data_IF_696415330154
#
_entry.id   IF_696415330154
#
_cell.length_a   1.000
_cell.length_b   1.000
_cell.length_c   1.000
_cell.angle_alpha   90.00
_cell.angle_beta   90.00
_cell.angle_gamma   90.00
#
_symmetry.space_group_name_H-M   'P 1'
#
loop_
_entity.id
_entity.type
_entity.pdbx_description
1 polymer ?
#
# COMPACT_ATOMS: atom_id res chain seq x y z
N UNK A 1 -3.41 12.35 12.22
CA UNK A 1 -2.06 11.81 11.93
C UNK A 1 -1.84 11.62 13.10
N UNK A 2 -0.93 12.72 14.03
CA UNK A 2 -0.47 12.89 15.05
C UNK A 2 -1.02 12.25 16.44
N UNK A 3 -2.32 12.63 16.82
CA UNK A 3 -2.91 12.54 17.94
C UNK A 3 -3.39 10.86 17.75
N UNK A 4 -3.77 10.18 17.12
CA UNK A 4 -4.03 8.93 16.52
C UNK A 4 -2.91 7.80 16.70
N UNK A 5 -1.82 8.20 16.18
CA UNK A 5 -0.46 7.74 16.47
C UNK A 5 -0.35 7.84 18.51
N UNK A 6 -0.53 8.99 18.93
CA UNK A 6 -0.28 8.97 20.23
C UNK A 6 -1.34 8.06 21.01
N UNK A 7 -2.40 8.07 20.40
CA UNK A 7 -3.83 7.05 21.12
C UNK A 7 -3.23 5.75 20.86
N UNK A 8 -2.51 5.18 20.12
CA UNK A 8 -2.03 4.27 19.44
C UNK A 8 -0.78 3.92 20.97
N UNK A 9 0.26 4.48 20.26
CA UNK A 9 1.45 4.54 21.65
C UNK A 9 1.01 4.06 23.08
N UNK A 10 -0.12 5.26 23.43
CA UNK A 10 -0.88 4.88 25.08
C UNK A 10 -1.54 3.82 25.43
N UNK A 11 -2.18 3.18 23.91
CA UNK A 11 -2.42 1.77 24.31
C UNK A 11 -1.75 0.73 24.61
N UNK A 12 -0.61 0.95 23.28
CA UNK A 12 0.43 0.04 23.65
C UNK A 12 1.17 -0.30 24.67
N UNK A 13 1.18 1.19 25.61
CA UNK A 13 2.16 0.84 26.86
C UNK A 13 1.23 0.52 27.83
N UNK A 14 -0.16 0.16 27.68
CA UNK A 14 -0.75 0.17 28.74
C UNK A 14 -0.79 -2.07 28.65
N UNK A 15 -1.08 -1.99 27.59
CA UNK A 15 -1.08 -3.35 27.43
C UNK A 15 -0.09 -4.59 26.91
N UNK A 16 1.01 -3.60 26.50
CA UNK A 16 2.50 -4.67 26.52
C UNK A 16 3.35 -4.39 27.69
N UNK A 17 3.36 -5.34 28.12
CA UNK A 17 4.61 -5.96 29.32
C UNK A 17 6.00 -6.79 28.77
N UNK A 18 6.67 -5.66 28.82
CA UNK A 18 8.50 -6.42 28.19
C UNK A 18 8.76 -7.95 28.97
N UNK A 19 9.19 -8.55 28.48
CA UNK A 19 9.44 -10.17 28.82
C UNK A 19 10.75 -10.74 28.95
N UNK A 20 11.01 -11.32 29.61
CA UNK A 20 12.55 -11.69 30.05
C UNK A 20 12.95 -13.04 29.01
N UNK A 21 11.60 -13.95 28.76
CA UNK A 21 11.61 -15.01 27.76
C UNK A 21 10.98 -15.19 26.55
N UNK A 22 10.71 -15.52 25.30
CA UNK A 22 10.25 -15.77 23.82
C UNK A 22 9.19 -16.25 24.04
N UNK A 23 7.93 -15.68 23.61
CA UNK A 23 6.84 -16.38 23.50
C UNK A 23 6.22 -16.19 22.25
N UNK A 24 5.19 -17.35 21.75
CA UNK A 24 4.71 -17.45 20.80
C UNK A 24 3.56 -16.30 20.72
N UNK A 25 2.87 -15.87 19.80
CA UNK A 25 1.85 -14.77 19.88
C UNK A 25 0.87 -15.07 18.47
N UNK A 26 -0.12 -15.13 18.34
CA UNK A 26 -1.16 -15.01 17.33
C UNK A 26 -1.33 -13.39 16.67
N UNK A 27 -1.08 -12.95 15.34
CA UNK A 27 -0.98 -12.04 14.79
C UNK A 27 -2.54 -12.06 14.26
N UNK A 28 -3.20 -11.05 14.20
CA UNK A 28 -4.81 -10.61 12.96
C UNK A 28 -4.43 -9.14 12.33
N UNK A 29 -4.28 -9.61 11.06
CA UNK A 29 -4.19 -8.59 9.94
C UNK A 29 -5.92 -8.04 9.48
N UNK A 30 -6.49 -7.06 10.12
CA UNK A 30 -7.48 -6.72 9.15
C UNK A 30 -7.32 -5.13 8.41
N UNK A 31 -7.11 -5.27 7.26
CA UNK A 31 -6.69 -4.71 5.71
C UNK A 31 -7.53 -4.40 5.04
N UNK A 32 -7.97 -3.41 4.06
CA UNK A 32 -9.00 -2.77 2.77
C UNK A 32 -8.40 -3.82 2.12
N UNK A 33 -9.57 -4.70 1.76
CA UNK A 33 -9.29 -5.90 0.36
C UNK A 33 -8.82 -4.33 -1.22
N UNK A 34 -9.01 -5.07 -2.43
CA UNK A 34 -8.82 -4.56 -3.24
C UNK A 34 -9.87 -3.30 -4.09
N UNK A 35 -8.69 -2.20 -4.16
CA UNK A 35 -9.90 -0.67 -4.30
C UNK A 35 -9.76 -0.80 -5.95
N UNK A 36 -11.49 -0.44 -6.58
CA UNK A 36 -11.65 -0.03 -7.93
C UNK A 36 -12.84 0.84 -8.16
N UNK A 37 -12.60 1.93 -7.42
CA UNK A 37 -13.93 3.11 -7.99
C UNK A 37 -14.01 3.69 -9.42
N UNK A 38 -14.67 4.38 -9.37
CA UNK A 38 -14.67 5.46 -10.81
C UNK A 38 -13.44 6.46 -10.34
N UNK A 39 -13.33 6.77 -9.45
CA UNK A 39 -11.91 7.91 -9.43
C UNK A 39 -11.26 7.61 -8.52
N UNK A 40 -10.01 6.48 -8.76
CA UNK A 40 -8.86 5.99 -7.82
C UNK A 40 -7.89 7.14 -8.32
N UNK A 41 -7.35 7.60 -6.77
CA UNK A 41 -5.97 8.30 -6.48
C UNK A 41 -4.76 7.57 -5.98
N UNK A 42 -3.83 8.23 -5.61
CA UNK A 42 -2.91 8.05 -4.95
C UNK A 42 -3.55 6.83 -3.67
N UNK A 43 -4.19 7.09 -2.77
CA UNK A 43 -4.43 6.22 -1.61
C UNK A 43 -4.70 5.32 -2.32
N UNK A 44 -6.19 4.63 -3.14
CA UNK A 44 -5.77 3.56 -3.38
C UNK A 44 -5.16 2.99 -4.28
N UNK A 45 -3.99 3.62 -4.95
CA UNK A 45 -2.78 3.20 -5.39
C UNK A 45 -1.74 2.41 -4.18
N UNK A 46 -2.20 2.99 -2.88
CA UNK A 46 -1.21 2.30 -2.20
C UNK A 46 -1.88 1.46 -1.62
N UNK A 47 -3.43 1.45 -1.43
CA UNK A 47 -3.99 0.48 -0.96
C UNK A 47 -3.91 -0.94 -2.06
N UNK A 48 -3.77 -0.75 -3.77
CA UNK A 48 -3.92 -2.07 -4.11
C UNK A 48 -2.39 -2.41 -4.05
N UNK A 49 -0.86 -1.46 -3.99
CA UNK A 49 0.01 -2.25 -3.95
C UNK A 49 0.18 -2.86 -2.58
N UNK A 50 -0.28 -2.74 -1.66
CA UNK A 50 -0.52 -3.77 -0.31
C UNK A 50 -1.21 -4.87 -0.87
N UNK A 51 -2.00 -4.73 -1.43
CA UNK A 51 -3.58 -6.25 -1.56
C UNK A 51 -2.48 -6.93 -2.79
N UNK A 52 -1.41 -6.50 -3.69
CA UNK A 52 -0.34 -7.14 -4.49
C UNK A 52 0.11 -7.93 -3.77
N UNK A 53 0.96 -7.35 -2.77
CA UNK A 53 1.88 -7.82 -1.78
C UNK A 53 1.29 -9.24 -1.09
N UNK A 54 0.32 -8.51 -0.27
CA UNK A 54 -0.86 -9.84 0.21
C UNK A 54 -0.89 -10.44 -0.77
N UNK A 55 -1.30 -10.66 -1.80
CA UNK A 55 -1.87 -11.58 -2.88
C UNK A 55 -0.42 -12.45 -3.72
N UNK A 56 0.72 -11.93 -3.19
CA UNK A 56 1.89 -12.30 -3.55
C UNK A 56 2.30 -13.50 -2.60
N UNK A 57 1.95 -12.94 -1.21
CA UNK A 57 2.17 -13.79 0.04
C UNK A 57 1.12 -15.12 0.11
N UNK A 58 -0.04 -14.61 -0.04
CA UNK A 58 -1.02 -16.09 -0.47
C UNK A 58 -0.88 -16.77 -1.64
N UNK A 59 -0.36 -16.50 -2.30
CA UNK A 59 0.29 -17.61 -3.92
C UNK A 59 1.21 -18.61 -3.36
N UNK A 60 2.45 -17.32 -2.98
CA UNK A 60 3.57 -18.73 -2.03
C UNK A 60 3.14 -19.26 -1.40
N UNK A 61 2.36 -19.29 -0.29
CA UNK A 61 2.00 -20.05 1.15
C UNK A 61 1.12 -21.34 0.45
N UNK A 62 -0.01 -20.46 -0.24
CA UNK A 62 -0.92 -21.90 -0.57
C UNK A 62 -0.30 -22.63 -1.81
N UNK A 63 0.16 -22.37 -2.91
CA UNK A 63 0.96 -23.21 -4.14
C UNK A 63 1.92 -23.26 -4.27
N UNK A 64 3.09 -22.34 -4.17
CA UNK A 64 4.50 -22.39 -4.18
C UNK A 64 4.92 -23.39 -3.13
N UNK A 65 4.97 -22.43 -1.80
CA UNK A 65 5.41 -23.55 -0.80
C UNK A 65 4.44 -25.21 -0.67
N UNK A 66 3.56 -25.15 -1.14
CA UNK A 66 2.61 -26.96 -1.23
C UNK A 66 3.38 -27.26 -2.19
N UNK A 67 3.37 -27.16 -3.16
CA UNK A 67 3.77 -27.78 -4.44
C UNK A 67 5.43 -28.04 -4.47
N UNK A 68 5.81 -27.46 -3.69
CA UNK A 68 7.51 -27.48 -3.28
C UNK A 68 7.48 -28.98 -1.99
N UNK A 69 6.35 -28.98 -1.48
CA UNK A 69 6.57 -30.02 -0.43
C UNK A 69 5.94 -31.53 -0.76
N UNK A 70 5.35 -31.21 -1.85
CA UNK A 70 4.52 -33.10 -2.26
C UNK A 70 5.75 -33.56 -2.91
N UNK A 71 6.58 -32.18 -4.25
CA UNK A 71 8.05 -32.96 -4.64
C UNK A 71 9.25 -32.89 -4.10
N UNK A 72 8.77 -32.28 -2.52
CA UNK A 72 10.32 -32.90 -1.47
C UNK A 72 9.44 -34.32 -1.00
N UNK A 73 8.21 -34.63 -0.66
CA UNK A 73 7.61 -36.29 -0.12
C UNK A 73 7.63 -37.01 -1.71
N UNK A 74 7.93 -36.86 -2.74
CA UNK A 74 7.25 -37.43 -3.61
C UNK A 74 6.39 -38.23 -3.61
N UNK A 75 4.90 -37.11 -3.51
CA UNK A 75 3.54 -37.38 -3.82
C UNK A 75 3.57 -37.25 -5.38
N UNK A 76 2.57 -38.13 -5.91
CA UNK A 76 1.78 -37.84 -7.07
C UNK A 76 0.83 -36.85 -7.25
N UNK A 77 1.40 -35.62 -7.38
CA UNK A 77 0.29 -35.16 -8.10
C UNK A 77 0.46 -33.70 -9.23
N UNK A 78 -0.64 -32.92 -9.84
CA UNK A 78 -0.65 -32.46 -10.78
C UNK A 78 -0.17 -31.02 -10.77
N UNK A 79 0.63 -30.51 -11.33
CA UNK A 79 0.96 -29.49 -11.79
C UNK A 79 -0.70 -28.08 -11.31
N UNK A 80 -0.56 -27.40 -10.39
CA UNK A 80 -1.54 -26.16 -10.10
C UNK A 80 -0.94 -24.87 -11.29
N UNK A 81 -1.54 -24.78 -12.24
CA UNK A 81 -1.44 -23.53 -12.70
C UNK A 81 -2.03 -22.00 -11.58
N UNK A 82 -1.11 -21.23 -11.39
CA UNK A 82 -1.88 -20.00 -10.86
C UNK A 82 -1.18 -18.64 -11.34
N UNK A 83 -1.83 -17.78 -11.16
CA UNK A 83 -1.71 -16.48 -11.88
C UNK A 83 -0.43 -15.99 -10.55
N UNK A 84 0.90 -15.44 -11.42
CA UNK A 84 2.12 -14.96 -10.48
C UNK A 84 2.09 -13.79 -10.75
N UNK A 85 1.60 -12.48 -9.90
CA UNK A 85 1.84 -11.61 -9.91
C UNK A 85 3.03 -10.36 -9.55
N UNK A 86 4.41 -11.15 -9.58
CA UNK A 86 5.68 -10.74 -9.40
C UNK A 86 5.63 -9.56 -10.15
N UNK A 87 5.33 -9.87 -11.55
CA UNK A 87 5.87 -8.77 -12.59
C UNK A 87 5.21 -7.64 -12.19
N UNK A 88 3.79 -7.16 -11.48
CA UNK A 88 3.10 -6.28 -11.09
C UNK A 88 3.77 -5.36 -9.82
N UNK A 89 4.26 -6.72 -8.98
CA UNK A 89 5.32 -5.85 -7.70
C UNK A 89 6.27 -5.36 -8.34
N UNK A 90 7.09 -5.97 -9.53
CA UNK A 90 8.43 -5.39 -10.17
C UNK A 90 8.35 -4.44 -10.53
N UNK A 91 7.40 -3.83 -11.56
CA UNK A 91 6.80 -2.39 -12.01
C UNK A 91 6.36 -1.47 -11.09
N UNK A 92 5.31 -1.97 -9.61
CA UNK A 92 5.23 -0.94 -8.89
C UNK A 92 6.08 -0.30 -7.99
N UNK A 93 7.24 -1.07 -7.27
CA UNK A 93 7.60 -0.94 -6.23
C UNK A 93 9.46 -1.53 -6.06
N UNK A 94 9.64 -2.62 -6.71
CA UNK A 94 10.87 -3.89 -6.40
C UNK A 94 11.98 -3.07 -7.49
N UNK A 95 11.65 -3.68 -8.89
CA UNK A 95 12.60 -3.41 -9.99
C UNK A 95 13.33 -1.62 -9.73
N UNK A 96 14.45 -1.34 -10.57
CA UNK A 96 14.51 0.03 -10.92
C UNK A 96 13.82 0.74 -11.82
N UNK A 97 13.64 2.13 -11.46
CA UNK A 97 12.75 2.92 -11.89
C UNK A 97 11.39 2.30 -12.38
N UNK A 98 11.16 1.70 -11.06
CA UNK A 98 9.61 1.66 -10.80
C UNK A 98 8.52 2.68 -10.64
N UNK A 99 7.40 2.37 -10.68
CA UNK A 99 6.84 3.63 -10.58
C UNK A 99 6.55 4.18 -9.36
N UNK A 100 7.28 3.70 -8.14
CA UNK A 100 6.64 4.55 -6.54
C UNK A 100 8.44 5.63 -6.85
N UNK A 101 9.32 4.52 -7.45
CA UNK A 101 10.21 5.60 -7.06
C UNK A 101 10.40 6.69 -8.09
N UNK A 102 9.98 6.55 -9.31
CA UNK A 102 9.59 7.77 -10.28
C UNK A 102 8.83 8.73 -9.62
N UNK A 103 7.89 8.47 -8.80
CA UNK A 103 6.66 9.14 -8.38
C UNK A 103 7.28 10.04 -7.12
N UNK A 104 8.36 9.36 -6.05
CA UNK A 104 9.54 9.81 -4.71
C UNK A 104 10.53 11.17 -5.77
N UNK A 105 11.10 10.60 -6.72
CA UNK A 105 12.08 11.62 -7.21
C UNK A 105 10.71 12.80 -7.81
N UNK A 106 9.86 12.41 -8.60
CA UNK A 106 9.55 13.56 -9.04
C UNK A 106 8.71 14.84 -7.83
N UNK A 107 8.14 13.92 -7.26
CA UNK A 107 7.67 14.51 -5.82
C UNK A 107 9.12 15.49 -5.07
N UNK A 108 10.28 15.05 -5.43
CA UNK A 108 11.59 16.00 -4.82
C UNK A 108 11.53 16.84 -5.63
N UNK A 109 11.52 16.44 -6.78
CA UNK A 109 11.83 17.09 -7.76
C UNK A 109 11.32 18.96 -7.67
N UNK A 110 12.01 20.34 -7.56
CA UNK A 110 11.79 21.23 -7.37
C UNK A 110 10.57 22.09 -8.47
N UNK A 111 10.78 21.52 -9.43
CA UNK A 111 9.59 21.94 -10.16
C UNK A 111 8.68 20.97 -11.19
N UNK A 112 9.04 19.60 -10.43
CA UNK A 112 7.39 18.71 -10.76
C UNK A 112 6.63 18.59 -10.21
N UNK A 113 5.67 18.78 -11.31
CA UNK A 113 4.11 18.20 -11.46
C UNK A 113 3.77 16.85 -11.48
N UNK A 114 2.47 17.08 -11.28
CA UNK A 114 1.22 15.51 -11.73
C UNK A 114 1.53 15.32 -13.39
N UNK A 115 1.98 16.45 -13.97
CA UNK A 115 1.73 16.16 -15.60
C UNK A 115 3.51 15.63 -16.38
N UNK A 116 4.61 16.35 -15.58
CA UNK A 116 5.91 16.04 -15.39
C UNK A 116 6.07 14.29 -15.05
N UNK A 117 5.69 14.10 -13.71
CA UNK A 117 5.46 12.78 -13.35
C UNK A 117 4.89 11.86 -14.27
N UNK A 118 3.69 11.66 -14.70
CA UNK A 118 2.64 11.36 -15.50
C UNK A 118 3.66 10.84 -17.05
N UNK A 119 4.03 11.93 -17.37
CA UNK A 119 4.96 11.93 -18.60
C UNK A 119 6.33 10.80 -19.03
N UNK A 120 6.67 11.19 -17.67
CA UNK A 120 8.09 10.60 -17.24
C UNK A 120 7.19 8.78 -17.06
N UNK A 121 6.27 8.40 -16.49
CA UNK A 121 5.75 7.29 -16.31
C UNK A 121 5.01 6.60 -17.68
N UNK A 122 4.71 7.49 -18.57
CA UNK A 122 4.20 7.25 -20.04
C UNK A 122 5.49 7.05 -20.74
N UNK A 123 7.04 7.78 -20.58
CA UNK A 123 7.98 7.41 -21.42
C UNK A 123 8.95 5.80 -20.39
N UNK A 124 8.58 5.73 -19.55
CA UNK A 124 9.55 4.99 -19.08
C UNK A 124 8.70 3.14 -18.99
N UNK A 125 7.36 3.29 -18.93
CA UNK A 125 6.47 2.04 -18.46
C UNK A 125 5.58 1.85 -19.94
N UNK A 126 5.51 2.70 -21.10
CA UNK A 126 4.14 3.00 -21.69
C UNK A 126 4.26 1.47 -22.46
N UNK A 127 5.65 0.35 -22.42
CA UNK A 127 5.36 -0.89 -23.67
C UNK A 127 5.34 -1.88 -22.22
N UNK A 128 5.39 -2.04 -21.16
CA UNK A 128 5.26 -2.68 -19.89
C UNK A 128 3.92 -3.56 -20.15
N UNK A 129 3.76 -5.11 -19.79
CA UNK A 129 2.16 -5.50 -20.53
C UNK A 129 1.76 -5.01 -19.52
N UNK A 130 2.06 -4.44 -18.05
CA UNK A 130 1.34 -4.76 -16.79
C UNK A 130 0.70 -2.78 -16.53
N UNK A 131 1.36 -2.54 -17.77
CA UNK A 131 1.01 -0.51 -17.39
C UNK A 131 0.36 -0.13 -18.76
N UNK A 132 -0.37 0.70 -18.61
CA UNK A 132 -1.48 1.11 -19.68
C UNK A 132 -1.45 2.64 -20.03
N UNK A 133 -1.07 2.77 -20.72
CA UNK A 133 -1.35 4.25 -21.50
C UNK A 133 -2.39 4.54 -21.87
N UNK A 134 -3.81 5.21 -21.32
CA UNK A 134 -4.36 6.15 -21.96
C UNK A 134 -4.24 6.22 -23.35
N UNK A 135 -5.69 6.16 -24.09
CA UNK A 135 -5.82 6.45 -25.72
C UNK A 135 -5.36 7.98 -25.94
N UNK A 136 -5.78 8.49 -25.13
CA UNK A 136 -5.65 10.15 -25.30
C UNK A 136 -4.64 10.99 -24.38
N UNK A 137 -4.05 11.90 -24.95
CA UNK A 137 -2.61 12.52 -24.55
C UNK A 137 -3.52 13.64 -23.40
N UNK A 138 -4.95 13.76 -23.45
CA UNK A 138 -5.45 14.46 -22.43
C UNK A 138 -5.95 13.95 -20.88
N UNK A 139 -6.03 12.71 -21.23
CA UNK A 139 -6.38 11.68 -20.03
C UNK A 139 -5.03 12.47 -18.94
N UNK A 140 -5.34 12.63 -17.77
CA UNK A 140 -4.40 12.53 -17.17
C UNK A 140 -4.70 11.80 -15.81
N UNK A 141 -4.20 10.42 -16.71
CA UNK A 141 -4.68 9.06 -15.49
C UNK A 141 -3.49 7.95 -16.58
N UNK A 142 -2.69 6.92 -15.52
CA UNK A 142 -2.04 5.79 -15.84
C UNK A 142 -2.93 4.65 -15.67
N UNK A 143 -3.07 3.18 -16.59
CA UNK A 143 -3.38 2.13 -16.17
C UNK A 143 -2.48 1.18 -15.32
N UNK A 144 -2.87 0.67 -14.50
CA UNK A 144 -2.27 -1.19 -14.16
C UNK A 144 -3.17 -2.31 -14.34
N UNK A 145 -2.77 -3.35 -14.57
CA UNK A 145 -3.16 -4.47 -14.95
C UNK A 145 -3.02 -5.25 -13.65
N UNK A 146 -3.36 -5.28 -12.66
CA UNK A 146 -3.41 -5.99 -11.12
C UNK A 146 -3.68 -7.58 -11.35
N UNK A 147 -3.64 -7.96 -10.38
CA UNK A 147 -4.26 -9.22 -10.36
C UNK A 147 -5.82 -9.43 -10.17
N UNK A 148 -6.10 -8.22 -9.71
CA UNK A 148 -7.79 -8.04 -9.81
C UNK A 148 -8.48 -7.17 -10.74
N UNK A 149 -7.75 -7.09 -12.01
CA UNK A 149 -7.85 -6.48 -12.71
C UNK A 149 -7.39 -5.08 -13.06
N UNK A 150 -8.01 -4.58 -13.91
CA UNK A 150 -7.47 -3.45 -14.84
C UNK A 150 -8.24 -1.88 -13.70
N UNK A 151 -7.03 -0.99 -13.61
CA UNK A 151 -7.19 -0.27 -12.26
C UNK A 151 -6.71 1.16 -13.09
N UNK A 152 -7.56 2.29 -13.21
CA UNK A 152 -6.80 3.89 -13.56
C UNK A 152 -6.51 4.53 -12.86
N UNK A 153 -5.36 5.06 -12.42
CA UNK A 153 -5.27 6.37 -11.58
C UNK A 153 -5.09 7.67 -12.13
N UNK A 154 -5.73 8.52 -11.42
CA UNK A 154 -6.00 9.49 -11.90
C UNK A 154 -4.92 10.38 -11.13
N UNK A 155 -3.86 11.55 -11.75
CA UNK A 155 -2.80 11.70 -11.17
C UNK A 155 -3.08 13.18 -10.41
N UNK A 156 -4.10 13.76 -10.52
CA UNK A 156 -4.40 15.00 -10.17
C UNK A 156 -3.95 15.02 -8.78
N UNK A 157 -3.04 15.71 -7.62
CA UNK A 157 -2.79 16.20 -6.44
C UNK A 157 -2.02 14.93 -6.42
N UNK A 158 -1.59 14.16 -7.20
CA UNK A 158 -0.39 12.66 -6.50
C UNK A 158 0.43 12.93 -6.00
N UNK A 159 1.45 14.20 -6.20
CA UNK A 159 2.56 14.80 -6.21
C UNK A 159 2.39 15.36 -4.73
N UNK A 160 1.46 16.03 -3.97
CA UNK A 160 1.05 16.73 -3.24
C UNK A 160 0.73 15.66 -2.04
N UNK A 161 -0.14 14.86 -2.77
CA UNK A 161 -0.40 13.40 -1.26
C UNK A 161 0.55 12.79 -0.86
N UNK A 162 1.83 12.63 -2.10
CA UNK A 162 3.25 11.66 -1.93
C UNK A 162 3.79 12.48 -1.02
N UNK A 163 3.83 13.98 -0.90
CA UNK A 163 4.79 15.16 -0.33
C UNK A 163 4.13 15.04 1.21
N UNK A 164 3.24 14.58 1.38
CA UNK A 164 2.85 14.74 3.24
C UNK A 164 3.25 15.52 3.36
N UNK A 165 3.55 16.47 3.58
CA UNK A 165 4.24 17.78 4.21
C UNK A 165 3.45 18.30 5.34
N UNK A 166 3.37 19.10 6.38
CA UNK A 166 2.76 19.41 7.10
C UNK A 166 3.53 21.00 7.22
N UNK A 167 2.80 22.13 7.11
CA UNK A 167 2.99 23.47 7.38
C UNK A 167 4.15 23.80 8.19
N UNK A 168 5.06 24.41 7.82
CA UNK A 168 6.06 24.87 8.41
C UNK A 168 5.40 26.46 9.50
N UNK A 169 4.89 27.44 8.89
CA UNK A 169 3.97 28.10 9.82
C UNK A 169 3.01 27.82 10.77
N UNK A 170 2.41 26.80 10.15
CA UNK A 170 1.51 25.79 11.21
C UNK A 170 2.10 25.21 12.40
N UNK A 171 3.65 24.99 12.32
CA UNK A 171 3.97 24.03 13.44
C UNK A 171 4.72 25.23 14.12
N UNK A 172 4.87 26.24 13.81
CA UNK A 172 5.61 26.94 14.48
C UNK A 172 4.28 28.09 15.46
N UNK A 173 3.21 28.20 14.63
CA UNK A 173 1.76 28.63 15.28
C UNK A 173 1.80 27.53 16.82
N UNK A 174 2.00 26.33 16.45
CA UNK A 174 1.90 25.40 17.32
C UNK A 174 2.84 25.15 18.69
N UNK A 175 4.50 25.66 18.12
CA UNK A 175 4.94 25.73 19.07
C UNK A 175 5.04 27.13 20.12
N UNK A 176 4.59 27.74 19.34
CA UNK A 176 3.98 29.43 20.26
C UNK A 176 2.73 29.03 21.15
N UNK A 177 1.85 28.02 20.94
CA UNK A 177 0.63 27.70 21.83
C UNK A 177 0.91 27.54 23.13
N UNK A 178 -0.25 28.61 23.63
CA UNK A 178 -0.26 27.80 24.86
C UNK A 178 -0.84 26.62 25.23
N UNK A 179 -1.11 25.78 25.20
CA UNK A 179 -1.42 24.37 24.54
C UNK A 179 -0.53 23.51 25.21
N UNK A 180 -0.17 23.18 25.83
CA UNK A 180 1.45 21.69 26.08
C UNK A 180 0.70 20.51 25.92
N UNK A 181 -0.76 20.40 25.63
CA UNK A 181 -0.71 19.07 24.89
C UNK A 181 -0.84 19.31 23.50
N UNK A 182 -0.76 19.99 22.79
CA UNK A 182 -0.57 20.30 21.27
C UNK A 182 0.66 20.29 21.08
N UNK A 183 1.38 21.15 22.09
CA UNK A 183 3.19 20.87 22.05
C UNK A 183 3.88 19.88 21.89
N UNK A 184 3.29 18.53 23.09
CA UNK A 184 3.58 17.72 23.38
C UNK A 184 3.78 16.74 21.82
N UNK A 185 2.54 16.73 21.06
CA UNK A 185 1.96 16.05 20.18
C UNK A 185 2.69 16.01 18.90
N UNK A 186 3.49 17.37 18.56
CA UNK A 186 4.21 17.35 17.56
C UNK A 186 5.87 18.26 18.16
N UNK A 187 6.30 17.51 19.35
CA UNK A 187 7.11 17.53 20.00
C UNK A 187 8.39 16.98 19.15
N UNK A 188 8.58 15.90 18.06
CA UNK A 188 9.88 15.50 17.53
C UNK A 188 9.45 16.46 15.93
N UNK A 189 8.32 17.06 15.85
CA UNK A 189 8.46 18.02 14.67
C UNK A 189 8.96 19.36 14.87
N UNK A 190 8.69 20.00 16.00
CA UNK A 190 8.99 21.26 16.45
C UNK A 190 10.57 21.33 16.63
N UNK A 191 11.35 20.01 17.07
CA UNK A 191 12.93 19.52 17.53
C UNK A 191 13.04 19.34 16.28
N UNK A 192 12.70 18.93 15.11
CA UNK A 192 13.27 19.08 13.77
C UNK A 192 13.43 20.34 12.74
N UNK A 193 15.01 20.57 12.44
CA UNK A 193 15.51 21.35 11.55
C UNK A 193 14.77 21.70 10.45
N UNK A 194 15.08 23.27 9.72
CA UNK A 194 14.33 23.26 8.52
C UNK A 194 15.28 21.94 7.64
N UNK A 195 16.28 21.78 7.52
CA UNK A 195 17.04 21.15 6.55
C UNK A 195 16.55 19.63 6.22
N UNK A 196 16.36 19.48 8.01
CA UNK A 196 15.81 17.86 8.06
C UNK A 196 14.80 17.83 7.62
N UNK A 197 13.80 18.97 7.63
CA UNK A 197 12.29 18.48 7.04
C UNK A 197 11.97 18.51 5.52
N UNK A 198 13.12 18.69 4.85
CA UNK A 198 13.39 18.74 3.37
C UNK A 198 13.90 17.52 3.12
N UNK A 199 14.51 16.92 3.84
CA UNK A 199 14.90 15.31 3.81
C UNK A 199 13.86 14.41 3.95
N UNK A 200 12.46 14.39 4.64
CA UNK A 200 11.74 13.74 5.48
C UNK A 200 11.27 12.79 3.98
N UNK A 201 11.11 11.41 4.73
CA UNK A 201 10.32 10.36 3.41
C UNK A 201 9.26 10.55 3.10
N UNK A 202 9.57 10.51 1.58
CA UNK A 202 7.86 10.21 1.22
C UNK A 202 6.81 9.60 1.71
N UNK A 203 5.21 9.85 1.34
CA UNK A 203 4.34 8.90 2.17
C UNK A 203 4.64 7.82 1.23
N UNK A 204 4.58 7.60 0.31
CA UNK A 204 4.62 6.03 -0.86
C UNK A 204 6.57 5.24 0.41
N UNK A 205 7.23 6.04 0.51
CA UNK A 205 8.75 5.87 0.86
C UNK A 205 8.26 5.12 2.36
N UNK A 206 7.37 5.79 2.92
CA UNK A 206 6.96 5.42 4.90
C UNK A 206 6.01 4.40 4.03
N UNK A 207 4.92 4.29 3.65
CA UNK A 207 4.34 3.07 3.37
C UNK A 207 4.83 1.84 3.18
N UNK A 208 5.78 1.80 1.77
CA UNK A 208 6.17 0.75 1.37
C UNK A 208 7.46 -0.04 2.27
N UNK A 209 8.21 1.09 3.36
CA UNK A 209 8.77 0.18 4.44
C UNK A 209 8.23 -0.42 5.53
N UNK A 210 6.97 0.28 6.11
CA UNK A 210 5.70 -0.25 6.49
C UNK A 210 5.79 -1.73 6.46
N UNK A 211 4.81 -1.50 4.95
CA UNK A 211 4.25 -2.76 4.21
C UNK A 211 5.30 -3.95 4.36
N UNK A 212 6.86 -3.70 3.88
CA UNK A 212 8.09 -4.28 3.93
C UNK A 212 7.84 -5.26 5.31
N UNK A 213 7.96 -4.46 6.24
CA UNK A 213 8.40 -4.51 7.68
C UNK A 213 7.18 -5.79 8.39
N UNK A 214 5.76 -5.22 7.75
CA UNK A 214 4.69 -6.34 8.09
C UNK A 214 4.81 -7.98 7.28
N UNK A 215 5.40 -7.84 6.21
CA UNK A 215 5.28 -8.47 5.44
C UNK A 215 6.33 -9.28 5.95
N UNK A 216 7.30 -9.34 6.12
CA UNK A 216 8.78 -9.70 6.71
C UNK A 216 8.31 -10.25 8.08
N UNK A 217 6.99 -9.55 8.82
CA UNK A 217 6.35 -10.52 10.18
C UNK A 217 5.38 -11.96 9.94
N UNK A 218 4.89 -11.59 8.65
CA UNK A 218 3.99 -13.02 8.01
C UNK A 218 4.50 -13.31 7.81
N UNK A 219 5.76 -13.51 7.04
CA UNK A 219 6.87 -14.86 6.79
C UNK A 219 7.41 -15.26 7.78
N UNK A 220 7.06 -14.92 8.78
CA UNK A 220 7.62 -15.82 9.79
C UNK A 220 6.72 -16.63 10.91
N UNK A 221 5.72 -16.06 10.25
CA UNK A 221 3.93 -17.16 10.97
C UNK A 221 3.84 -18.55 10.28
N UNK A 222 2.89 -18.91 11.03
CA UNK A 222 1.94 -19.80 9.87
C UNK A 222 0.70 -18.89 9.64
N UNK A 223 0.25 -18.57 7.95
CA UNK A 223 -0.81 -17.60 7.74
C UNK A 223 -2.30 -18.51 7.90
N UNK A 224 -2.94 -18.05 8.04
CA UNK A 224 -4.70 -18.40 8.52
C UNK A 224 -5.25 -17.04 7.21
N UNK A 225 -6.06 -17.85 6.19
CA UNK A 225 -6.57 -16.48 5.27
C UNK A 225 -8.34 -16.40 5.27
N UNK A 226 -8.55 -15.49 5.82
CA UNK A 226 -10.34 -15.36 5.57
C UNK A 226 -10.63 -13.92 4.78
N UNK A 227 -11.52 -14.70 3.93
CA UNK A 227 -12.24 -13.69 2.97
C UNK A 227 -13.17 -13.43 3.14
N UNK A 228 -13.53 -12.23 3.04
CA UNK A 228 -14.96 -11.59 3.87
C UNK A 228 -15.51 -11.04 2.04
N UNK A 229 -16.51 -11.69 2.13
CA UNK A 229 -17.54 -11.40 0.60
C UNK A 229 -18.61 -10.27 0.92
N UNK A 230 -18.84 -9.07 0.15
CA UNK A 230 -19.88 -8.47 0.00
C UNK A 230 -21.02 -8.77 -0.39
N UNK A 231 -22.14 -9.25 -0.11
CA UNK A 231 -23.30 -9.31 -1.02
C UNK A 231 -23.74 -8.58 -1.72
N UNK A 232 -23.84 -7.52 -1.25
CA UNK A 232 -24.55 -6.59 -2.30
C UNK A 232 -24.07 -4.53 -1.75
N UNK A 233 -24.09 -3.76 -2.60
CA UNK A 233 -23.68 -2.25 -2.21
C UNK A 233 -24.72 -1.60 -1.21
N UNK A 234 -25.79 -2.15 -1.15
CA UNK A 234 -27.05 -1.37 -0.50
C UNK A 234 -26.95 -1.35 1.08
N UNK A 235 -26.51 -2.71 1.44
CA UNK A 235 -25.66 -2.94 2.62
C UNK A 235 -27.00 -3.23 3.61
N UNK A 236 -27.77 -4.21 2.46
CA UNK A 236 -29.36 -5.00 3.22
C UNK A 236 -28.99 -6.43 3.44
N UNK A 237 -29.92 -7.08 4.34
CA UNK A 237 -29.52 -8.31 4.62
C UNK A 237 -30.38 -9.12 3.72
N UNK A 238 -29.85 -10.54 3.52
CA UNK A 238 -30.77 -11.55 2.54
C UNK A 238 -30.63 -10.86 0.81
N UNK A 239 -29.97 -9.96 0.59
CA UNK A 239 -29.53 -9.51 -0.76
C UNK A 239 -28.69 -9.69 -1.52
N UNK A 240 -28.56 -10.74 -3.06
CA UNK A 240 -27.31 -11.28 -3.31
C UNK A 240 -27.14 -10.32 -4.99
N UNK A 241 -25.60 -9.84 -5.03
CA UNK A 241 -25.44 -9.47 -6.30
C UNK A 241 -24.53 -10.67 -6.47
N UNK A 242 -25.00 -11.19 -7.64
CA UNK A 242 -24.25 -12.16 -8.54
C UNK A 242 -23.10 -11.80 -9.08
N UNK A 243 -23.18 -10.73 -9.63
CA UNK A 243 -22.50 -9.83 -10.39
C UNK A 243 -21.09 -9.34 -9.67
N UNK A 244 -21.43 -8.57 -8.54
CA UNK A 244 -20.53 -8.44 -7.21
C UNK A 244 -19.77 -9.38 -6.46
N UNK A 245 -20.16 -10.57 -6.28
CA UNK A 245 -19.82 -11.54 -5.22
C UNK A 245 -18.88 -12.28 -6.63
N UNK A 246 -19.31 -12.53 -7.63
CA UNK A 246 -18.31 -13.36 -8.54
C UNK A 246 -17.14 -12.36 -8.86
N UNK A 247 -17.17 -11.11 -9.13
CA UNK A 247 -15.97 -10.65 -8.85
C UNK A 247 -15.12 -10.24 -7.68
N UNK A 248 -15.71 -10.66 -7.01
CA UNK A 248 -14.96 -10.70 -5.78
C UNK A 248 -14.60 -11.88 -5.36
N UNK A 249 -14.82 -13.29 -5.87
CA UNK A 249 -14.35 -14.86 -5.76
C UNK A 249 -13.50 -14.71 -7.02
N UNK A 250 -13.28 -14.17 -8.22
CA UNK A 250 -12.28 -14.44 -9.20
C UNK A 250 -10.33 -13.66 -8.60
N UNK A 251 -10.87 -12.24 -7.30
CA UNK A 251 -9.81 -11.87 -7.05
C UNK A 251 -9.92 -11.65 -5.40
N UNK A 252 -10.23 -12.87 -4.71
CA UNK A 252 -10.17 -13.89 -3.75
C UNK A 252 -8.98 -15.10 -3.42
#
# INVERSE_FOLDING_TARGET
GRMFVLIVKKINAAIYRPKERQRSSIGVLDIFGFENFNLNSFEQFCINFANENLQQFFVRHIFKLEQEEYNNESINWQHIEFVDNQDSLDLIAIKQLNIMALIDEESKFPKGTDQTMLAKLHKTHGNHRNYLKPRSDINTSFGLNHFAGVVFYDTRGFLEKNRDTFSADLLQLIAISKNHFLQQIFADDIGMGSETRKRTPTLSTQFKKSLDSLMRTLSNCQPFFIRCIKPNELKKPMMFDRTLCCRQLRYS
#
